data_IF_760014747214
#
_entry.id   IF_760014747214
#
_cell.length_a   1.000
_cell.length_b   1.000
_cell.length_c   1.000
_cell.angle_alpha   90.00
_cell.angle_beta   90.00
_cell.angle_gamma   90.00
#
_symmetry.space_group_name_H-M   'P 1'
#
loop_
_entity.id
_entity.type
_entity.pdbx_description
1 polymer ?
#
# COMPACT_ATOMS: atom_id res chain seq x y z
N UNK A 1 -17.22 23.36 7.35
CA UNK A 1 -18.27 23.52 5.45
C UNK A 1 -16.88 22.13 4.83
N UNK A 2 -17.73 21.15 4.33
CA UNK A 2 -17.23 20.23 3.09
C UNK A 2 -16.68 21.27 2.07
N UNK A 3 -14.93 20.71 1.91
CA UNK A 3 -14.48 21.65 0.76
C UNK A 3 -14.66 20.22 -0.25
N UNK A 4 -15.49 19.73 -0.49
CA UNK A 4 -15.84 18.78 -1.75
C UNK A 4 -15.50 19.28 -3.08
N UNK A 5 -15.69 20.52 -3.35
CA UNK A 5 -15.21 21.56 -4.49
C UNK A 5 -14.03 21.68 -4.81
N UNK A 6 -13.68 21.41 -3.83
CA UNK A 6 -11.60 21.39 -4.19
C UNK A 6 -11.12 20.04 -4.71
N UNK A 7 -12.00 18.80 -5.04
CA UNK A 7 -11.60 17.71 -4.60
C UNK A 7 -10.79 16.75 -3.11
N UNK A 8 -10.47 15.83 -3.53
CA UNK A 8 -9.17 15.14 -2.43
C UNK A 8 -7.91 14.84 -2.91
N UNK A 9 -6.97 15.27 -1.73
CA UNK A 9 -5.69 14.82 -2.06
C UNK A 9 -5.48 13.02 -1.71
N UNK A 10 -6.12 12.33 -1.31
CA UNK A 10 -5.98 10.89 -1.16
C UNK A 10 -6.93 9.71 -2.23
N UNK A 11 -6.62 8.57 -2.38
CA UNK A 11 -7.43 8.37 -2.92
C UNK A 11 -7.84 6.48 -2.20
N UNK A 12 -8.71 6.05 -2.39
CA UNK A 12 -8.84 4.40 -1.60
C UNK A 12 -9.28 3.58 -2.45
N UNK A 13 -8.32 2.56 -2.30
CA UNK A 13 -8.72 0.82 -3.07
C UNK A 13 -9.37 -0.11 -2.16
N UNK A 14 -9.98 -0.47 -2.01
CA UNK A 14 -10.54 -1.57 -1.53
C UNK A 14 -10.32 -2.91 -1.89
N UNK A 15 -9.75 -3.80 -0.91
CA UNK A 15 -9.24 -4.84 -1.61
C UNK A 15 -8.21 -4.90 -2.75
N UNK A 16 -7.33 -4.58 -2.28
CA UNK A 16 -5.90 -4.09 -3.43
C UNK A 16 -5.23 -5.18 -3.28
N UNK A 17 -5.51 -6.33 -2.44
CA UNK A 17 -4.90 -7.60 -2.46
C UNK A 17 -4.41 -8.16 -4.28
N UNK A 18 -3.32 -8.13 -3.99
CA UNK A 18 -2.68 -9.15 -5.72
C UNK A 18 -3.26 -8.07 -7.03
N UNK A 19 -3.56 -6.73 -6.65
CA UNK A 19 -4.01 -5.55 -7.97
C UNK A 19 -2.89 -4.88 -7.68
N UNK A 20 -2.14 -4.56 -9.58
CA UNK A 20 -1.11 -3.69 -9.81
C UNK A 20 -2.35 -2.10 -9.68
N UNK A 21 -1.55 -1.54 -9.01
CA UNK A 21 -1.79 0.26 -8.68
C UNK A 21 -1.07 1.01 -9.36
N UNK A 22 -1.39 2.18 -9.63
CA UNK A 22 -0.74 2.83 -10.76
C UNK A 22 -0.33 3.93 -9.84
N UNK A 23 1.33 4.50 -9.64
CA UNK A 23 1.80 5.62 -8.80
C UNK A 23 1.83 6.86 -9.53
N UNK A 24 1.91 6.93 -10.79
CA UNK A 24 2.19 8.31 -11.56
C UNK A 24 1.44 9.36 -10.88
N UNK A 25 0.18 9.45 -9.97
CA UNK A 25 -0.55 10.79 -9.72
C UNK A 25 -0.11 10.37 -8.08
N UNK A 26 0.99 9.77 -7.23
CA UNK A 26 0.63 9.37 -6.01
C UNK A 26 2.25 8.70 -5.70
N UNK A 27 2.86 9.47 -4.90
CA UNK A 27 4.35 9.20 -4.40
C UNK A 27 4.05 8.56 -3.43
N UNK A 28 3.49 8.16 -2.70
CA UNK A 28 3.21 7.70 -1.68
C UNK A 28 1.59 6.93 -1.39
N UNK A 29 2.08 5.73 -1.08
CA UNK A 29 0.78 5.03 -0.92
C UNK A 29 0.83 3.81 0.56
N UNK A 30 -0.21 4.42 1.42
CA UNK A 30 -0.33 3.30 3.04
C UNK A 30 -1.47 1.97 2.24
N UNK A 31 -0.64 1.03 2.75
CA UNK A 31 -1.52 -0.10 2.70
C UNK A 31 -1.87 -0.68 4.32
N UNK A 32 -3.22 -0.84 4.60
CA UNK A 32 -3.72 -1.40 5.55
C UNK A 32 -4.08 -2.96 5.14
N UNK A 33 -3.52 -3.79 6.37
CA UNK A 33 -3.95 -5.57 5.59
C UNK A 33 -4.60 -5.59 7.07
N UNK A 34 -5.44 -6.76 6.92
CA UNK A 34 -5.98 -7.82 7.88
C UNK A 34 -5.73 -9.17 7.57
N UNK A 35 -5.83 -10.20 8.30
CA UNK A 35 -5.05 -11.07 8.78
C UNK A 35 -3.58 -11.09 8.79
N UNK A 36 -3.76 -12.51 9.41
CA UNK A 36 -2.88 -13.46 9.31
C UNK A 36 -1.95 -14.10 7.99
N UNK A 37 -1.22 -13.01 7.74
CA UNK A 37 -0.62 -13.78 6.42
C UNK A 37 0.70 -13.17 6.34
N UNK A 38 1.17 -13.29 4.85
CA UNK A 38 2.82 -13.33 4.05
C UNK A 38 2.13 -12.29 2.91
N UNK A 39 2.21 -10.74 3.23
CA UNK A 39 1.99 -9.58 2.55
C UNK A 39 3.70 -9.27 1.30
N UNK A 40 3.88 -9.58 0.38
CA UNK A 40 4.42 -9.35 -0.98
C UNK A 40 4.61 -8.43 -1.40
N UNK A 41 5.63 -7.67 -1.69
CA UNK A 41 5.67 -5.83 -2.49
C UNK A 41 6.36 -6.62 -3.97
N UNK A 42 5.86 -6.12 -4.58
CA UNK A 42 6.27 -6.15 -6.09
C UNK A 42 5.97 -5.35 -6.77
N UNK A 43 6.77 -4.99 -8.10
CA UNK A 43 6.69 -3.70 -9.08
C UNK A 43 7.06 -4.17 -10.50
N UNK A 44 6.16 -3.18 -11.60
CA UNK A 44 6.38 -3.51 -13.08
C UNK A 44 5.93 -2.19 -13.33
N UNK A 45 6.85 -2.30 -14.40
CA UNK A 45 6.95 -0.60 -15.15
C UNK A 45 5.55 -0.59 -16.82
N UNK A 46 4.55 -1.88 -16.34
CA UNK A 46 3.75 -1.52 -17.05
C UNK A 46 2.58 -2.24 -15.85
N UNK A 47 0.65 -1.94 -16.15
CA UNK A 47 -0.05 -2.98 -15.69
C UNK A 47 -0.21 -4.21 -15.81
N UNK A 48 -0.28 -4.50 -17.07
CA UNK A 48 -0.23 -6.02 -17.10
C UNK A 48 1.43 -7.04 -17.52
N UNK A 49 1.83 -6.29 -16.74
CA UNK A 49 3.54 -6.74 -16.81
C UNK A 49 3.97 -8.14 -16.04
N UNK A 50 5.30 -8.04 -15.66
CA UNK A 50 5.54 -8.86 -15.00
C UNK A 50 5.97 -8.33 -13.68
N UNK A 51 5.12 -8.80 -12.51
CA UNK A 51 5.45 -8.27 -11.13
C UNK A 51 6.33 -8.73 -10.45
N UNK A 52 7.51 -7.91 -10.09
CA UNK A 52 9.20 -8.81 -9.14
C UNK A 52 9.61 -7.64 -8.49
N UNK A 53 10.36 -8.21 -7.90
CA UNK A 53 11.10 -7.18 -6.62
C UNK A 53 12.27 -6.73 -6.98
N UNK A 54 12.77 -6.35 -8.48
CA UNK A 54 13.90 -6.24 -9.02
C UNK A 54 13.69 -4.79 -9.11
N UNK A 55 14.94 -4.51 -8.38
CA UNK A 55 15.47 -2.86 -8.20
C UNK A 55 14.53 -2.16 -6.96
N UNK A 56 13.09 -2.75 -6.34
CA UNK A 56 12.79 -2.36 -5.02
C UNK A 56 13.69 -2.74 -3.75
N UNK A 57 14.24 -1.10 -2.92
CA UNK A 57 15.14 -1.84 -1.99
C UNK A 57 14.78 -2.07 -0.98
N UNK A 58 15.46 -3.01 0.17
CA UNK A 58 15.08 -3.37 0.75
C UNK A 58 14.18 -2.30 2.10
N UNK A 59 12.68 -3.06 2.31
CA UNK A 59 11.85 -2.45 3.02
C UNK A 59 12.17 -2.10 4.64
N UNK A 60 13.72 -3.15 5.11
CA UNK A 60 14.15 -3.13 6.42
C UNK A 60 15.10 -1.76 6.46
N UNK A 61 14.55 -0.85 7.43
CA UNK A 61 14.85 0.36 7.47
C UNK A 61 14.70 1.53 7.17
N UNK A 62 13.60 1.27 6.07
CA UNK A 62 13.27 2.37 5.15
C UNK A 62 11.78 2.37 5.33
N UNK A 63 10.85 1.56 6.02
CA UNK A 63 9.56 1.58 6.27
C UNK A 63 9.68 1.51 7.84
N UNK A 64 8.40 2.05 8.03
CA UNK A 64 7.62 1.56 9.82
C UNK A 64 6.51 0.35 9.66
N UNK A 65 6.49 -0.59 10.39
CA UNK A 65 5.16 -1.15 10.03
C UNK A 65 4.57 -1.08 11.42
N UNK A 66 3.58 -0.96 11.88
CA UNK A 66 2.46 -0.52 12.75
C UNK A 66 1.71 -2.02 13.08
N UNK A 67 0.90 -2.60 14.03
CA UNK A 67 0.49 -3.75 14.09
C UNK A 67 -0.59 -3.37 14.89
N UNK A 68 -1.87 -3.78 14.95
CA UNK A 68 -3.05 -4.10 15.82
C UNK A 68 -3.40 -5.16 16.01
N UNK A 69 -3.92 -6.09 16.97
CA UNK A 69 -4.43 -6.92 17.92
C UNK A 69 -5.88 -7.09 17.74
N UNK A 70 -6.68 -5.97 16.88
CA UNK A 70 -7.71 -6.17 16.67
C UNK A 70 -8.16 -5.48 15.22
N UNK A 71 -9.00 -6.27 14.11
CA UNK A 71 -9.49 -5.12 13.04
C UNK A 71 -10.27 -4.25 13.22
N UNK A 72 -11.02 -3.78 14.37
CA UNK A 72 -12.79 -3.21 14.21
C UNK A 72 -11.56 -1.79 15.13
N UNK A 73 -10.73 -1.86 15.09
CA UNK A 73 -10.35 0.06 16.01
C UNK A 73 -10.23 -0.47 17.31
N UNK A 74 -10.36 -1.69 18.14
CA UNK A 74 -10.52 -1.87 19.52
C UNK A 74 -9.27 -2.11 20.23
N UNK A 75 -8.30 -1.47 19.32
CA UNK A 75 -6.79 -1.73 20.02
C UNK A 75 -5.81 -1.27 19.26
N UNK A 76 -5.30 -0.46 20.45
CA UNK A 76 -3.99 0.48 19.44
C UNK A 76 -3.01 0.15 18.51
N UNK A 77 -2.78 0.79 17.42
CA UNK A 77 -1.64 0.64 16.43
C UNK A 77 -0.62 0.71 17.22
N UNK A 78 0.76 -0.18 17.44
CA UNK A 78 1.95 -0.71 18.15
C UNK A 78 2.94 -0.89 16.86
N UNK A 79 4.23 -0.05 16.68
CA UNK A 79 4.83 0.13 16.08
C UNK A 79 5.56 -1.30 16.16
N UNK A 80 5.70 -2.22 15.40
CA UNK A 80 6.92 -3.33 15.00
C UNK A 80 7.12 -3.60 13.60
N UNK A 81 8.54 -3.13 13.84
CA UNK A 81 9.55 -3.30 12.65
C UNK A 81 9.86 -4.82 12.05
N UNK A 82 9.91 -5.53 13.51
CA UNK A 82 10.43 -7.69 13.04
C UNK A 82 9.70 -8.23 11.99
N UNK A 83 8.31 -7.43 11.76
CA UNK A 83 7.73 -8.01 10.60
C UNK A 83 7.97 -7.81 9.77
N UNK A 84 9.11 -7.00 9.12
CA UNK A 84 9.78 -6.79 7.88
C UNK A 84 10.77 -7.30 7.61
N UNK A 85 10.59 -8.30 6.35
CA UNK A 85 12.07 -8.48 5.63
C UNK A 85 12.15 -8.17 4.25
N UNK A 86 12.84 -8.14 3.01
CA UNK A 86 13.54 -7.59 1.98
C UNK A 86 12.45 -7.08 1.35
N UNK A 87 11.17 -7.62 0.82
CA UNK A 87 10.34 -7.13 0.11
C UNK A 87 8.46 -7.44 0.90
N UNK A 88 8.74 -8.29 1.75
CA UNK A 88 7.55 -8.54 2.74
C UNK A 88 7.35 -8.19 3.92
N UNK A 89 6.33 -8.01 4.45
CA UNK A 89 5.57 -8.01 5.66
C UNK A 89 4.65 -9.30 5.77
N UNK A 90 5.19 -10.04 7.09
CA UNK A 90 4.49 -10.91 7.69
C UNK A 90 3.68 -10.56 8.97
N UNK A 91 2.24 -10.99 8.98
CA UNK A 91 1.67 -10.42 9.73
C UNK A 91 1.83 -11.42 11.31
N UNK A 92 2.65 -11.63 11.48
CA UNK A 92 2.62 -13.26 12.46
C UNK A 92 1.81 -13.38 13.60
N UNK A 93 1.03 -13.47 14.15
CA UNK A 93 -0.41 -13.53 14.85
C UNK A 93 -0.80 -12.21 15.03
N UNK A 94 -0.68 -10.86 13.89
CA UNK A 94 -1.11 -9.77 14.29
C UNK A 94 -2.31 -9.69 13.25
N UNK A 95 -3.07 -8.76 13.50
CA UNK A 95 -4.71 -9.47 13.33
C UNK A 95 -4.98 -8.01 11.67
N UNK A 96 -4.33 -6.59 11.65
CA UNK A 96 -4.18 -5.86 10.98
C UNK A 96 -2.42 -5.28 11.07
N UNK A 97 -1.96 -4.83 10.10
CA UNK A 97 -0.93 -4.17 9.95
C UNK A 97 -1.30 -2.86 9.32
N UNK A 98 -0.13 -1.78 9.35
CA UNK A 98 -0.70 -0.43 8.40
C UNK A 98 0.80 -0.26 8.32
N UNK A 99 1.51 0.17 6.71
CA UNK A 99 2.37 0.85 6.50
C UNK A 99 2.45 1.80 5.37
N UNK A 100 3.62 2.63 4.79
CA UNK A 100 3.13 3.50 4.22
C UNK A 100 4.86 3.17 2.99
N UNK A 101 4.73 2.87 2.07
CA UNK A 101 5.89 3.04 0.53
C UNK A 101 5.31 4.55 0.13
N UNK A 102 6.75 4.71 0.06
CA UNK A 102 6.97 6.05 -0.74
C UNK A 102 7.84 5.60 -2.01
N UNK A 103 7.90 6.95 -2.71
CA UNK A 103 9.05 6.66 -4.04
C UNK A 103 10.92 6.28 -3.71
N UNK A 104 11.18 6.38 -2.31
CA UNK A 104 12.03 5.86 -1.92
C UNK A 104 12.68 4.62 -2.03
N UNK A 105 11.66 3.57 -2.41
CA UNK A 105 11.72 1.87 -2.16
C UNK A 105 11.49 1.28 -3.32
N UNK A 106 10.40 2.13 -4.12
CA UNK A 106 10.00 1.79 -5.19
C UNK A 106 10.93 2.34 -7.00
N UNK A 107 11.86 1.56 -7.71
CA UNK A 107 12.67 2.35 -8.44
C UNK A 107 11.91 3.24 -9.42
N UNK A 108 12.55 4.23 -9.94
CA UNK A 108 12.46 5.26 -10.68
C UNK A 108 11.38 5.27 -12.17
N UNK A 109 12.32 4.00 -12.55
CA UNK A 109 11.13 3.10 -13.50
C UNK A 109 10.01 2.32 -13.90
N UNK A 110 9.49 2.18 -12.56
CA UNK A 110 8.34 1.84 -12.38
C UNK A 110 7.62 1.95 -11.73
N UNK A 111 6.23 1.94 -12.57
CA UNK A 111 4.86 2.71 -11.94
C UNK A 111 3.81 2.18 -11.64
N UNK A 112 3.77 0.90 -11.09
CA UNK A 112 3.03 0.13 -10.83
C UNK A 112 3.98 -0.57 -9.39
N UNK A 113 2.50 -0.72 -8.60
CA UNK A 113 2.92 -1.85 -7.56
C UNK A 113 2.13 -2.64 -6.93
N UNK A 114 2.46 -3.65 -6.72
CA UNK A 114 1.31 -4.92 -6.17
C UNK A 114 1.90 -5.76 -4.75
N UNK A 115 0.69 -5.07 -3.61
CA UNK A 115 0.76 -6.31 -2.89
C UNK A 115 0.24 -7.55 -2.79
N UNK A 116 1.26 -8.30 -2.83
CA UNK A 116 0.20 -9.70 -3.26
C UNK A 116 -0.10 -10.75 -1.59
N UNK A 117 -1.23 -11.29 -1.54
CA UNK A 117 -0.91 -12.28 0.02
C UNK A 117 -1.17 -13.86 -0.40
N UNK A 118 -0.21 -14.28 0.70
CA UNK A 118 -0.17 -15.49 0.59
C UNK A 118 -1.19 -16.87 0.86
N UNK A 119 -2.35 -15.98 1.68
CA UNK A 119 -3.72 -16.71 2.09
C UNK A 119 -4.41 -15.75 1.61
N UNK A 120 -6.07 -15.92 2.86
CA UNK A 120 -6.84 -14.92 2.92
C UNK A 120 -7.05 -13.54 3.25
N UNK A 121 -6.14 -12.80 3.49
CA UNK A 121 -5.47 -11.82 3.94
C UNK A 121 -6.12 -10.59 3.00
N UNK A 122 -6.57 -9.66 3.72
CA UNK A 122 -7.02 -8.39 2.78
C UNK A 122 -6.21 -7.36 2.79
N UNK A 123 -6.19 -6.44 1.87
CA UNK A 123 -5.73 -5.06 1.80
C UNK A 123 -6.51 -4.24 1.04
N UNK A 124 -6.10 -3.31 1.98
CA UNK A 124 -6.72 -1.54 1.36
C UNK A 124 -5.68 -0.89 1.04
N UNK A 125 -5.76 -0.02 -0.18
CA UNK A 125 -4.63 0.28 -0.39
C UNK A 125 -5.41 2.11 -0.17
N UNK A 126 -3.90 2.91 0.53
CA UNK A 126 -4.53 4.30 0.23
C UNK A 126 -3.67 5.34 -0.20
N UNK A 127 -3.70 5.86 -1.67
CA UNK A 127 -3.04 6.75 -2.46
C UNK A 127 -3.13 8.06 -1.63
N UNK A 128 -2.01 8.66 -1.34
CA UNK A 128 -1.92 9.98 -0.68
C UNK A 128 -1.23 10.85 -1.21
N UNK A 129 -1.32 12.13 -1.17
CA UNK A 129 -0.33 12.79 -1.65
C UNK A 129 -0.33 13.03 -2.97
N UNK A 130 -1.71 13.17 -3.33
CA UNK A 130 -1.93 13.21 -5.11
C UNK A 130 -1.09 14.88 -5.59
N UNK A 131 -0.48 14.58 -6.15
CA UNK A 131 -0.26 15.55 -7.34
C UNK A 131 -0.96 16.66 -7.98
N UNK A 132 -2.44 16.27 -8.44
CA UNK A 132 -3.53 17.29 -8.74
C UNK A 132 -4.80 16.85 -7.98
N UNK A 133 -5.51 17.54 -6.85
CA UNK A 133 -6.80 17.76 -6.92
C UNK A 133 -7.56 17.51 -7.69
N UNK A 134 -8.87 16.43 -7.45
CA UNK A 134 -9.23 16.57 -8.03
C UNK A 134 -11.03 15.99 -7.89
N UNK A 135 -12.33 16.15 -7.93
CA UNK A 135 -13.72 15.74 -7.48
C UNK A 135 -12.99 13.71 -7.90
N UNK A 136 -13.98 13.55 -6.51
CA UNK A 136 -13.52 12.06 -6.64
C UNK A 136 -14.09 11.17 -7.89
N UNK A 137 -15.54 11.49 -8.55
CA UNK A 137 -15.81 11.25 -9.98
C UNK A 137 -14.57 11.35 -11.22
N UNK A 138 -13.92 12.44 -10.93
CA UNK A 138 -12.84 12.19 -11.84
C UNK A 138 -11.35 12.31 -11.26
N UNK A 139 -11.29 11.38 -10.15
CA UNK A 139 -10.02 11.02 -10.06
C UNK A 139 -9.60 9.71 -10.91
N UNK A 140 -8.27 9.42 -11.57
CA UNK A 140 -8.01 8.44 -12.46
C UNK A 140 -8.36 7.24 -11.82
N UNK A 141 -8.37 6.18 -12.88
CA UNK A 141 -8.92 4.62 -12.30
C UNK A 141 -6.76 4.17 -11.93
N UNK A 142 -6.62 4.51 -10.82
CA UNK A 142 -5.59 3.99 -10.35
C UNK A 142 -4.88 2.31 -10.24
N UNK A 143 -5.95 1.68 -10.54
CA UNK A 143 -5.91 0.30 -10.37
C UNK A 143 -5.82 -0.58 -11.84
N UNK A 144 -5.31 0.46 -12.89
CA UNK A 144 -5.86 -0.16 -14.22
C UNK A 144 -4.36 0.11 -15.10
#
# INVERSE_FOLDING_TARGET
MWMQGLGRVFNVIPIAAGRGINLTDAPAITFVTTGNDTFTLTCSDTFGGTYNNTGITTLVGLINVYKSSATNGTAAWVKDNSLISTNTIVSGGAIATCFTIGDTVIPDNKSYIKLSVGGAGLVTAILHDLSVQRDPANLAILSA
#
